data_IF_669938390021
#
_entry.id   IF_669938390021
#
_cell.length_a   1.000
_cell.length_b   1.000
_cell.length_c   1.000
_cell.angle_alpha   90.00
_cell.angle_beta   90.00
_cell.angle_gamma   90.00
#
_symmetry.space_group_name_H-M   'P 1'
#
loop_
_entity.id
_entity.type
_entity.pdbx_description
1 polymer ?
#
# COMPACT_ATOMS: atom_id res chain seq x y z
N UNK A 1 15.79 -7.47 -7.71
CA UNK A 1 15.73 -8.56 -7.81
C UNK A 1 17.33 -9.66 -8.31
N UNK A 2 18.19 -9.28 -8.82
CA UNK A 2 19.15 -9.89 -8.83
C UNK A 2 20.20 -9.77 -7.94
N UNK A 3 20.21 -8.31 -6.84
CA UNK A 3 20.71 -8.57 -5.44
C UNK A 3 20.16 -8.99 -4.32
N UNK A 4 18.81 -9.58 -4.98
CA UNK A 4 18.39 -10.45 -3.51
C UNK A 4 18.32 -11.36 -3.86
N UNK A 5 18.61 -12.43 -5.26
CA UNK A 5 19.03 -13.80 -5.31
C UNK A 5 20.13 -13.95 -4.79
N UNK A 6 21.31 -12.96 -5.00
CA UNK A 6 22.75 -12.97 -4.45
C UNK A 6 22.92 -13.26 -3.09
N UNK A 7 21.66 -12.63 -2.23
CA UNK A 7 21.75 -13.20 -1.15
C UNK A 7 20.74 -14.03 -0.40
N UNK A 8 20.40 -14.98 -1.19
CA UNK A 8 19.65 -15.72 -0.70
C UNK A 8 20.45 -17.15 -1.18
N UNK A 9 20.57 -18.62 -0.37
CA UNK A 9 21.30 -19.27 -0.70
C UNK A 9 20.37 -20.13 -1.92
N UNK A 10 21.74 -20.76 -2.96
CA UNK A 10 20.06 -21.72 -3.67
C UNK A 10 19.88 -22.86 -3.06
N UNK A 11 18.85 -23.26 -3.36
CA UNK A 11 17.87 -24.29 -2.89
C UNK A 11 17.16 -24.14 -1.87
N UNK A 12 17.29 -22.55 -1.15
CA UNK A 12 16.00 -22.42 -0.10
C UNK A 12 15.20 -22.08 -0.58
N UNK A 13 14.28 -22.03 0.10
CA UNK A 13 12.71 -21.84 -0.15
C UNK A 13 12.56 -20.89 -1.14
N UNK A 14 12.52 -19.38 -0.25
CA UNK A 14 12.78 -18.03 -0.62
C UNK A 14 13.48 -17.76 -1.97
N UNK A 15 14.71 -18.43 -1.64
CA UNK A 15 15.16 -18.60 -3.36
C UNK A 15 14.84 -19.43 -4.25
N UNK A 16 13.87 -20.94 -4.45
CA UNK A 16 12.82 -21.21 -5.09
C UNK A 16 11.74 -20.46 -5.67
N UNK A 17 11.31 -19.49 -4.68
CA UNK A 17 9.72 -18.38 -5.13
C UNK A 17 10.73 -17.64 -5.88
N UNK A 18 11.53 -16.79 -5.10
CA UNK A 18 12.21 -15.74 -6.08
C UNK A 18 12.63 -15.61 -7.42
N UNK A 19 13.42 -16.96 -7.90
CA UNK A 19 13.81 -17.36 -8.75
C UNK A 19 12.40 -17.49 -10.01
N UNK A 20 11.50 -17.90 -9.71
CA UNK A 20 10.11 -17.93 -10.60
C UNK A 20 9.28 -16.51 -10.66
N UNK A 21 9.98 -15.66 -10.24
CA UNK A 21 9.53 -14.17 -10.39
C UNK A 21 10.02 -13.57 -11.94
N UNK A 22 8.97 -13.07 -12.38
CA UNK A 22 9.55 -12.21 -13.70
C UNK A 22 9.77 -10.80 -13.20
N UNK A 23 11.01 -10.79 -13.33
CA UNK A 23 11.88 -9.51 -12.95
C UNK A 23 11.25 -7.95 -14.04
N UNK A 24 10.44 -8.41 -15.10
CA UNK A 24 9.42 -7.29 -15.88
C UNK A 24 8.40 -7.17 -15.61
N UNK A 25 7.73 -7.69 -14.28
CA UNK A 25 6.17 -8.13 -13.86
C UNK A 25 6.20 -7.87 -12.50
N UNK A 26 7.24 -7.16 -11.79
CA UNK A 26 6.87 -6.52 -10.50
C UNK A 26 6.34 -5.48 -9.97
N UNK A 27 5.59 -5.60 -8.79
CA UNK A 27 5.16 -4.56 -8.46
C UNK A 27 5.74 -3.11 -8.35
N UNK A 28 5.63 -2.07 -9.18
CA UNK A 28 6.20 -0.80 -9.03
C UNK A 28 6.49 -0.33 -7.23
N UNK A 29 4.96 -0.64 -7.37
CA UNK A 29 4.40 0.11 -5.83
C UNK A 29 3.89 -1.29 -4.79
N UNK A 30 4.21 -1.38 -3.75
CA UNK A 30 3.72 -1.95 -2.28
C UNK A 30 2.98 -1.35 -1.74
N UNK A 31 1.56 -1.49 -1.25
CA UNK A 31 1.28 -1.13 -0.22
C UNK A 31 0.65 -2.25 0.71
N UNK A 32 0.96 -2.19 2.63
CA UNK A 32 0.97 -2.67 3.50
C UNK A 32 0.21 -2.48 4.54
N UNK A 33 -0.93 -3.35 4.80
CA UNK A 33 -1.78 -2.99 5.96
C UNK A 33 -0.99 -4.52 7.04
N UNK A 34 -0.21 -3.90 8.20
CA UNK A 34 0.27 -4.36 9.15
C UNK A 34 -0.33 -4.69 10.37
N UNK A 35 -1.75 -4.97 10.00
CA UNK A 35 -2.45 -5.50 11.12
C UNK A 35 -1.78 -7.27 11.51
N UNK A 36 -2.29 -7.59 12.88
CA UNK A 36 -2.62 -9.05 14.00
C UNK A 36 -1.41 -8.39 14.87
N UNK A 37 -0.51 -7.51 15.03
CA UNK A 37 0.16 -7.10 16.21
C UNK A 37 -0.11 -7.56 17.75
N UNK A 38 -1.66 -7.18 17.93
CA UNK A 38 -2.25 -7.18 19.22
C UNK A 38 -2.38 -8.46 19.29
N UNK A 39 -3.16 -9.48 18.10
CA UNK A 39 -3.43 -10.84 18.37
C UNK A 39 -2.49 -11.70 18.57
N UNK A 40 -1.40 -11.52 18.01
CA UNK A 40 0.12 -12.13 18.02
C UNK A 40 0.40 -11.95 19.17
N UNK A 41 0.27 -11.16 20.35
CA UNK A 41 0.86 -10.32 21.47
C UNK A 41 -0.50 -11.21 22.71
N UNK A 42 -1.73 -11.24 22.47
CA UNK A 42 -2.74 -12.23 22.97
C UNK A 42 -2.49 -13.57 22.88
N UNK A 43 -2.01 -13.81 21.51
CA UNK A 43 -1.78 -15.85 21.62
C UNK A 43 -0.17 -16.21 22.27
N UNK A 44 0.12 -15.20 23.08
CA UNK A 44 1.87 -15.44 23.67
C UNK A 44 2.02 -15.18 25.30
N UNK A 45 0.09 -14.65 25.45
CA UNK A 45 0.28 -14.16 26.78
C UNK A 45 1.34 -12.99 27.26
N UNK A 46 1.43 -12.06 25.95
CA UNK A 46 2.27 -10.39 26.11
C UNK A 46 1.50 -9.66 25.94
N UNK A 47 1.83 -7.91 26.58
CA UNK A 47 1.14 -7.04 26.54
C UNK A 47 0.80 -6.81 24.77
N UNK A 48 0.17 -6.27 24.62
CA UNK A 48 -0.26 -5.40 22.93
C UNK A 48 0.68 -4.53 22.40
N UNK A 49 2.04 -4.11 23.31
CA UNK A 49 3.20 -3.46 22.89
C UNK A 49 4.45 -4.15 22.25
N UNK A 50 4.26 -5.17 22.91
CA UNK A 50 5.43 -6.56 22.68
C UNK A 50 4.85 -6.94 21.02
N UNK A 51 3.54 -7.26 20.62
CA UNK A 51 3.39 -7.36 19.23
C UNK A 51 3.73 -6.47 18.34
N UNK A 52 3.77 -5.08 18.53
CA UNK A 52 4.42 -4.19 17.96
C UNK A 52 6.08 -3.79 17.62
N UNK A 53 6.53 -4.16 18.91
CA UNK A 53 7.78 -4.54 19.01
C UNK A 53 8.49 -5.35 18.23
N UNK A 54 7.80 -6.46 18.17
CA UNK A 54 8.29 -7.74 18.04
C UNK A 54 8.11 -7.43 15.86
N UNK A 55 6.75 -7.39 15.85
CA UNK A 55 6.74 -6.92 14.17
C UNK A 55 7.80 -5.72 13.59
N UNK A 56 8.39 -4.93 14.55
CA UNK A 56 9.77 -4.04 13.92
C UNK A 56 10.66 -4.96 12.86
N UNK A 57 10.93 -6.00 13.45
CA UNK A 57 11.77 -6.86 12.84
C UNK A 57 11.65 -7.43 11.51
N UNK A 58 10.10 -7.35 11.35
CA UNK A 58 9.46 -7.52 10.41
C UNK A 58 9.34 -6.65 9.15
N UNK A 59 9.19 -5.22 9.85
CA UNK A 59 9.49 -4.04 8.94
C UNK A 59 10.83 -4.16 8.15
N UNK A 60 11.87 -4.35 8.79
CA UNK A 60 13.26 -3.86 8.38
C UNK A 60 13.36 -5.48 7.53
N UNK A 61 12.80 -6.51 7.52
CA UNK A 61 13.29 -7.42 6.69
C UNK A 61 11.87 -7.33 5.49
N UNK A 62 10.88 -7.03 5.40
CA UNK A 62 10.47 -6.37 4.07
C UNK A 62 11.15 -5.31 3.41
N UNK A 63 11.12 -4.14 4.64
CA UNK A 63 11.92 -3.07 3.58
C UNK A 63 13.08 -3.61 2.64
N UNK A 64 13.96 -4.03 2.91
CA UNK A 64 15.24 -4.59 2.67
C UNK A 64 14.67 -5.82 1.42
N UNK A 65 13.64 -6.32 1.46
CA UNK A 65 13.49 -7.11 0.62
C UNK A 65 13.05 -6.82 -0.36
N UNK A 66 12.12 -5.82 -0.50
CA UNK A 66 11.31 -4.98 -1.28
C UNK A 66 12.48 -4.13 -2.21
N UNK A 67 13.47 -3.36 -1.57
CA UNK A 67 14.39 -3.01 -2.02
C UNK A 67 15.33 -3.08 -2.87
N UNK A 68 15.47 -5.12 -2.05
CA UNK A 68 16.53 -6.04 -2.78
C UNK A 68 15.92 -6.86 -4.24
N UNK A 69 14.24 -6.43 -3.83
CA UNK A 69 13.63 -6.35 -5.58
C UNK A 69 13.58 -5.79 -6.17
N UNK A 70 14.08 -4.55 -6.03
CA UNK A 70 14.55 -2.96 -6.89
C UNK A 70 12.61 -2.71 -6.96
N UNK A 71 11.41 -2.59 -6.28
CA UNK A 71 10.47 -1.93 -6.02
C UNK A 71 11.25 -0.37 -6.06
N UNK A 72 9.84 0.44 -6.64
CA UNK A 72 9.82 1.55 -7.02
C UNK A 72 9.73 2.33 -5.46
N UNK A 73 8.55 2.04 -4.92
CA UNK A 73 7.80 2.23 -3.50
C UNK A 73 7.06 1.36 -2.73
N UNK A 74 7.31 1.48 -1.21
CA UNK A 74 6.63 0.64 -0.60
C UNK A 74 5.76 1.23 0.52
N UNK A 75 4.76 1.44 0.99
CA UNK A 75 3.91 2.04 1.81
C UNK A 75 3.40 1.20 2.77
N UNK A 76 4.06 1.68 3.99
CA UNK A 76 3.40 1.00 5.32
C UNK A 76 2.88 1.64 6.37
N UNK A 77 1.20 0.74 6.38
CA UNK A 77 0.41 1.43 7.36
C UNK A 77 0.79 1.69 8.59
N UNK A 78 1.75 2.41 9.48
CA UNK A 78 2.03 2.38 10.31
C UNK A 78 1.29 3.02 11.81
N UNK A 79 0.29 4.00 11.58
CA UNK A 79 -0.49 4.57 12.37
C UNK A 79 -1.69 5.11 11.83
N UNK A 80 -3.07 4.86 12.06
CA UNK A 80 -3.99 4.99 11.56
C UNK A 80 -4.63 6.56 12.52
N UNK A 81 -5.49 7.30 11.83
CA UNK A 81 -6.51 8.32 12.18
C UNK A 81 -7.28 7.52 13.44
N UNK A 82 -7.45 6.26 13.19
CA UNK A 82 -8.31 5.89 13.77
C UNK A 82 -8.09 5.08 15.68
N UNK A 83 -6.44 4.79 15.58
CA UNK A 83 -5.68 4.63 16.57
C UNK A 83 -5.50 5.63 17.93
N UNK A 84 -5.89 6.74 17.79
CA UNK A 84 -5.92 8.08 18.77
C UNK A 84 -7.53 7.11 19.57
N UNK A 85 -7.86 6.39 19.36
CA UNK A 85 -8.87 5.80 20.64
C UNK A 85 -8.48 4.77 21.15
N UNK A 86 -7.28 4.44 20.67
CA UNK A 86 -6.45 3.70 21.76
C UNK A 86 -5.98 4.04 23.17
N UNK A 87 -5.89 2.92 24.19
CA UNK A 87 -5.56 3.69 25.68
C UNK A 87 -3.89 4.78 25.07
N UNK A 88 -4.21 5.64 26.08
CA UNK A 88 -3.33 6.66 25.85
C UNK A 88 -1.59 5.82 25.72
N UNK A 89 -1.65 4.87 27.10
CA UNK A 89 -0.03 4.43 27.56
C UNK A 89 0.23 3.61 26.31
N UNK A 90 -1.03 2.61 25.11
CA UNK A 90 -0.49 2.45 23.82
C UNK A 90 0.07 3.07 23.14
N UNK A 91 -0.91 4.22 23.22
CA UNK A 91 -0.38 5.38 21.84
C UNK A 91 0.76 6.17 22.17
N UNK A 92 1.11 6.36 23.40
CA UNK A 92 2.60 6.94 23.90
C UNK A 92 3.82 5.57 23.19
N UNK A 93 3.69 4.55 24.19
CA UNK A 93 4.31 3.45 23.71
C UNK A 93 4.48 3.31 21.50
N UNK A 94 3.49 3.06 21.15
CA UNK A 94 3.53 3.30 19.92
C UNK A 94 4.57 4.45 19.46
N UNK A 95 4.57 5.94 19.94
CA UNK A 95 5.35 6.68 19.50
C UNK A 95 6.82 6.58 19.91
N UNK A 96 7.36 5.86 21.17
CA UNK A 96 8.46 5.25 21.56
C UNK A 96 8.90 4.36 20.73
N UNK A 97 8.47 3.48 20.15
CA UNK A 97 8.58 2.85 19.48
C UNK A 97 8.84 3.00 17.93
N UNK A 98 8.49 3.90 17.35
CA UNK A 98 8.71 4.90 16.54
C UNK A 98 10.17 5.34 16.25
N UNK A 99 9.81 6.10 17.41
CA UNK A 99 11.50 7.21 16.91
C UNK A 99 12.54 6.21 17.41
N UNK A 100 11.96 4.84 18.55
CA UNK A 100 13.31 3.91 18.39
C UNK A 100 13.50 3.57 16.77
N UNK A 101 12.93 2.82 16.49
CA UNK A 101 12.85 2.11 15.10
C UNK A 101 13.56 3.52 14.26
N UNK A 102 13.07 4.81 13.96
CA UNK A 102 13.76 5.73 13.03
C UNK A 102 15.03 6.09 13.17
N UNK A 103 15.59 5.44 14.67
CA UNK A 103 17.24 6.05 15.01
C UNK A 103 17.68 5.01 14.29
N UNK A 104 17.26 3.48 15.21
CA UNK A 104 18.35 2.51 14.61
C UNK A 104 18.46 2.20 13.14
N UNK A 105 17.20 2.10 12.05
CA UNK A 105 17.06 1.97 11.00
C UNK A 105 17.75 2.74 9.90
N UNK A 106 18.31 4.64 10.37
CA UNK A 106 18.43 5.32 9.61
C UNK A 106 20.11 4.87 8.10
N UNK A 107 20.85 4.04 9.15
CA UNK A 107 22.19 3.44 8.62
C UNK A 107 21.86 1.91 7.70
N UNK A 108 20.68 1.59 8.01
CA UNK A 108 20.44 0.62 6.97
C UNK A 108 19.40 1.28 5.52
N UNK A 109 18.78 2.26 5.74
CA UNK A 109 17.94 3.28 4.75
C UNK A 109 19.19 3.64 3.65
N UNK A 110 20.39 4.23 4.27
CA UNK A 110 21.05 4.76 4.29
C UNK A 110 21.91 3.56 2.83
N UNK A 111 22.53 2.20 3.24
CA UNK A 111 23.16 1.42 2.82
C UNK A 111 22.16 0.56 1.79
N UNK A 112 21.13 0.87 1.78
CA UNK A 112 20.38 0.45 1.02
C UNK A 112 19.50 1.47 -0.12
N UNK A 113 19.89 2.44 -0.28
CA UNK A 113 19.83 3.64 -0.80
C UNK A 113 18.21 3.25 -0.96
N UNK A 114 17.55 3.94 0.24
CA UNK A 114 15.95 4.10 0.79
C UNK A 114 16.12 5.28 0.58
N UNK A 115 15.07 6.12 0.34
CA UNK A 115 14.38 7.32 0.65
C UNK A 115 13.09 7.23 1.56
N UNK A 116 13.48 7.74 2.59
CA UNK A 116 12.87 7.53 3.71
C UNK A 116 11.14 8.89 3.07
N UNK A 117 10.15 8.53 3.32
CA UNK A 117 8.79 9.77 3.56
C UNK A 117 7.55 9.31 4.46
N UNK A 118 7.50 10.77 4.95
CA UNK A 118 5.93 10.14 5.87
C UNK A 118 4.65 10.75 5.39
N UNK A 119 3.19 10.47 5.27
CA UNK A 119 2.50 10.72 4.65
C UNK A 119 1.40 10.45 5.78
N UNK A 120 0.29 11.70 5.91
CA UNK A 120 -0.65 11.93 6.78
C UNK A 120 -0.62 13.24 7.15
N UNK A 121 -0.99 13.27 8.66
CA UNK A 121 -1.63 14.35 9.13
C UNK A 121 -0.01 14.71 10.13
N UNK A 122 1.45 14.83 9.79
CA UNK A 122 2.49 14.66 10.49
C UNK A 122 2.25 15.67 11.63
N UNK A 123 1.98 16.96 11.47
CA UNK A 123 2.02 18.31 12.07
C UNK A 123 1.23 18.12 13.68
N UNK A 124 -0.02 17.16 13.20
CA UNK A 124 -0.64 16.77 14.90
C UNK A 124 0.00 15.95 15.57
N UNK A 125 1.24 15.32 15.24
CA UNK A 125 2.11 14.16 16.00
C UNK A 125 2.58 15.41 16.84
N UNK A 126 3.17 14.63 18.18
CA UNK A 126 4.11 15.14 19.48
C UNK A 126 5.53 15.71 18.47
N UNK A 127 5.65 16.71 18.78
CA UNK A 127 6.47 17.45 18.39
C UNK A 127 8.32 16.47 17.84
N UNK A 128 8.38 15.56 19.24
CA UNK A 128 9.40 14.88 19.50
C UNK A 128 9.23 13.62 18.36
N UNK A 129 8.18 13.20 17.60
CA UNK A 129 8.02 12.39 16.76
C UNK A 129 8.76 13.39 15.26
N UNK A 130 7.94 14.20 15.29
CA UNK A 130 7.96 15.15 14.15
C UNK A 130 9.36 15.29 13.95
N UNK A 131 9.85 15.84 15.03
CA UNK A 131 11.41 16.09 14.69
C UNK A 131 12.00 14.65 14.46
N UNK A 132 12.13 13.52 14.98
CA UNK A 132 13.04 12.78 14.19
C UNK A 132 12.52 12.06 13.27
N UNK A 133 11.21 12.11 12.88
CA UNK A 133 10.78 11.87 11.56
C UNK A 133 11.31 12.76 10.10
N UNK A 134 11.59 14.22 10.58
CA UNK A 134 11.94 15.31 9.59
C UNK A 134 13.62 14.70 9.81
N UNK A 135 14.56 14.25 11.08
CA UNK A 135 15.67 14.33 10.45
C UNK A 135 15.96 12.58 9.82
N UNK A 136 15.16 12.06 9.76
CA UNK A 136 15.49 10.70 9.36
C UNK A 136 15.23 11.07 7.76
N UNK A 137 14.16 11.51 7.57
CA UNK A 137 13.83 12.04 6.21
C UNK A 137 14.89 12.95 5.48
N UNK A 138 15.78 14.19 6.30
CA UNK A 138 16.35 14.59 5.58
C UNK A 138 17.83 13.93 5.19
N UNK A 139 18.09 12.94 6.46
CA UNK A 139 19.24 12.22 6.22
C UNK A 139 19.25 11.02 5.10
N UNK A 140 18.13 10.90 4.48
CA UNK A 140 17.71 10.22 3.23
C UNK A 140 17.25 10.53 1.93
N UNK A 141 17.11 11.95 2.20
CA UNK A 141 16.55 12.71 1.29
C UNK A 141 17.48 12.63 -0.21
N UNK A 142 19.16 12.19 0.30
CA UNK A 142 19.86 12.00 -1.06
C UNK A 142 20.02 10.67 -1.84
N UNK A 143 18.59 9.51 -1.67
CA UNK A 143 18.83 8.22 -1.66
C UNK A 143 17.66 8.67 -2.72
N UNK A 144 18.33 6.97 -4.07
CA UNK A 144 17.61 7.49 -5.26
C UNK A 144 17.12 6.35 -5.67
N UNK A 145 16.85 5.32 -4.69
CA UNK A 145 16.36 3.97 -4.50
C UNK A 145 14.77 3.67 -4.42
N UNK A 146 14.19 2.91 -3.40
CA UNK A 146 13.17 2.59 -3.38
C UNK A 146 12.90 3.88 -2.14
N UNK A 147 11.78 4.36 -2.45
CA UNK A 147 10.76 4.95 -1.72
C UNK A 147 10.28 4.19 -0.83
N UNK A 148 10.48 4.37 1.12
CA UNK A 148 9.57 4.39 1.78
C UNK A 148 8.45 5.31 2.47
N UNK A 149 7.34 5.07 2.18
CA UNK A 149 6.66 6.06 2.82
C UNK A 149 5.77 5.50 4.11
N UNK A 150 5.68 6.24 4.93
CA UNK A 150 5.44 5.56 6.51
C UNK A 150 4.16 6.53 6.70
N UNK A 151 2.74 5.58 6.26
CA UNK A 151 1.68 6.60 6.44
C UNK A 151 1.58 6.51 7.88
N UNK A 152 1.05 7.90 8.62
CA UNK A 152 1.56 7.63 10.20
C UNK A 152 -0.04 8.88 10.58
N UNK A 153 -0.61 8.71 11.46
CA UNK A 153 -1.32 9.28 11.41
C UNK A 153 -2.78 10.21 10.17
N UNK A 154 -2.87 9.31 9.66
CA UNK A 154 -3.24 8.61 8.32
C UNK A 154 -4.75 8.57 8.22
N UNK A 155 -5.53 8.69 6.74
CA UNK A 155 -6.48 8.08 6.80
C UNK A 155 -7.04 8.39 5.54
N UNK A 156 -7.34 7.44 4.85
CA UNK A 156 -7.85 8.03 3.08
C UNK A 156 -9.17 9.47 3.07
N UNK A 157 -10.13 9.21 4.15
CA UNK A 157 -10.78 10.06 4.10
C UNK A 157 -10.24 11.66 4.51
N UNK A 158 -9.44 11.26 5.29
CA UNK A 158 -9.28 12.82 5.85
C UNK A 158 -7.87 13.03 4.93
N UNK A 159 -7.25 12.34 4.27
CA UNK A 159 -6.61 12.98 2.98
C UNK A 159 -7.25 13.53 1.76
N UNK A 160 -8.44 13.20 1.49
CA UNK A 160 -9.32 13.40 0.18
C UNK A 160 -9.77 14.83 0.96
N UNK A 161 -10.39 14.74 2.15
CA UNK A 161 -10.28 16.52 2.85
C UNK A 161 -9.65 17.12 2.71
N UNK A 162 -8.16 16.76 3.44
CA UNK A 162 -6.89 17.95 3.02
C UNK A 162 -6.84 18.36 1.75
N UNK A 163 -6.95 17.03 0.62
CA UNK A 163 -6.41 17.51 -0.47
C UNK A 163 -7.06 18.52 -1.11
N UNK A 164 -8.69 18.44 -1.16
CA UNK A 164 -9.42 19.45 -1.15
C UNK A 164 -9.74 20.74 -0.96
N UNK A 165 -9.18 20.50 0.34
CA UNK A 165 -8.77 22.17 1.44
C UNK A 165 -7.51 22.72 0.63
N UNK A 166 -6.59 22.21 0.30
CA UNK A 166 -5.48 22.43 -0.50
C UNK A 166 -5.79 23.36 -1.86
N UNK A 167 -6.33 22.81 -2.59
CA UNK A 167 -6.92 23.27 -4.20
C UNK A 167 -7.29 24.41 -3.78
N UNK A 168 -8.27 24.44 -2.77
CA UNK A 168 -9.32 25.89 -2.34
C UNK A 168 -8.50 26.69 -1.74
N UNK A 169 -7.54 26.08 -1.37
CA UNK A 169 -6.60 27.36 -0.78
C UNK A 169 -5.88 27.75 -1.73
N UNK A 170 -4.62 26.91 -2.28
CA UNK A 170 -4.29 27.31 -3.54
C UNK A 170 -5.11 28.68 -4.95
N UNK A 171 -6.50 28.00 -5.24
CA UNK A 171 -6.82 28.88 -6.26
C UNK A 171 -7.90 29.93 -5.49
N UNK A 172 -8.08 29.98 -3.92
CA UNK A 172 -8.21 31.41 -3.38
C UNK A 172 -6.66 32.31 -3.60
N UNK A 173 -5.48 31.84 -3.19
CA UNK A 173 -4.26 32.59 -3.10
C UNK A 173 -4.07 33.02 -4.38
N UNK A 174 -4.19 32.57 -5.42
CA UNK A 174 -3.93 32.59 -6.74
C UNK A 174 -4.86 33.83 -7.47
N UNK A 175 -6.11 33.80 -6.72
CA UNK A 175 -7.48 34.93 -7.00
C UNK A 175 -7.93 34.42 -8.03
N UNK A 176 -7.99 32.57 -8.46
CA UNK A 176 -8.73 31.84 -9.74
C UNK A 176 -9.82 31.31 -8.76
N UNK A 177 -10.64 31.25 -7.81
CA UNK A 177 -11.08 30.36 -7.47
C UNK A 177 -12.38 30.05 -8.30
N UNK A 178 -12.93 30.93 -8.36
CA UNK A 178 -13.95 31.01 -9.39
C UNK A 178 -14.11 29.80 -10.88
N UNK A 179 -12.36 29.80 -11.29
CA UNK A 179 -11.85 29.11 -12.33
C UNK A 179 -11.35 27.29 -11.98
N UNK A 180 -11.48 27.37 -10.35
CA UNK A 180 -11.11 25.74 -10.19
C UNK A 180 -12.22 24.72 -10.54
N UNK A 181 -11.39 24.08 -11.31
CA UNK A 181 -12.16 23.09 -11.60
C UNK A 181 -11.19 21.80 -10.82
N UNK A 182 -12.32 20.75 -10.46
CA UNK A 182 -11.61 19.48 -9.98
C UNK A 182 -11.62 18.26 -10.97
N UNK A 183 -11.07 17.80 -11.17
CA UNK A 183 -10.54 16.69 -11.41
C UNK A 183 -9.75 15.37 -11.15
N UNK A 184 -10.11 14.21 -11.53
CA UNK A 184 -8.73 13.45 -10.55
C UNK A 184 -7.29 13.39 -10.70
N UNK A 185 -6.56 14.01 -11.80
CA UNK A 185 -5.53 14.91 -11.79
C UNK A 185 -5.40 15.68 -10.99
N UNK A 186 -6.00 16.51 -10.54
CA UNK A 186 -5.88 17.69 -9.63
C UNK A 186 -6.11 17.35 -8.61
N UNK A 187 -6.64 16.46 -8.50
CA UNK A 187 -7.54 15.75 -6.68
C UNK A 187 -5.70 14.98 -6.19
N UNK A 188 -5.49 14.22 -7.54
CA UNK A 188 -4.12 13.12 -7.27
C UNK A 188 -2.68 14.05 -6.95
N UNK A 189 -2.59 15.66 -7.75
CA UNK A 189 -1.81 16.38 -7.43
C UNK A 189 -1.54 16.63 -6.20
N UNK A 190 -2.40 16.84 -5.23
CA UNK A 190 -2.77 17.44 -3.95
C UNK A 190 -2.92 16.18 -2.99
N UNK A 191 -2.71 14.97 -3.39
CA UNK A 191 -2.47 13.77 -2.45
C UNK A 191 -1.47 13.97 -1.55
N UNK A 192 -1.32 13.38 -0.30
CA UNK A 192 -0.09 12.94 0.21
C UNK A 192 1.14 12.32 -0.88
N UNK A 193 0.66 11.38 -1.91
CA UNK A 193 1.29 10.47 -2.97
C UNK A 193 1.97 11.59 -3.94
N UNK A 194 1.28 12.54 -3.77
CA UNK A 194 1.40 13.47 -5.22
C UNK A 194 2.95 12.88 -6.38
N UNK A 195 2.87 12.40 -7.26
CA UNK A 195 3.92 12.48 -8.00
C UNK A 195 4.58 10.90 -7.87
N UNK A 196 3.71 9.96 -7.02
CA UNK A 196 4.47 8.76 -6.69
C UNK A 196 3.43 7.71 -7.88
N UNK A 197 3.84 7.07 -8.19
CA UNK A 197 2.43 5.70 -9.06
C UNK A 197 2.10 5.21 -7.78
N UNK A 198 0.72 4.66 -8.21
CA UNK A 198 -0.26 4.41 -7.19
C UNK A 198 0.34 2.74 -7.54
N UNK A 199 -0.46 1.98 -5.64
CA UNK A 199 -0.15 0.57 -5.39
C UNK A 199 -0.73 -0.10 -6.63
N UNK A 200 0.49 -1.45 -7.01
CA UNK A 200 0.10 -2.14 -7.54
C UNK A 200 -0.37 -3.27 -6.60
N UNK A 201 -0.01 -3.39 -5.71
CA UNK A 201 -0.59 -4.92 -4.75
C UNK A 201 -0.40 -3.92 -3.47
N UNK A 202 -1.66 -4.29 -2.88
CA UNK A 202 -2.36 -4.32 -1.37
C UNK A 202 -1.94 -5.45 -0.69
N UNK A 203 -1.19 -5.71 0.02
CA UNK A 203 -1.27 -6.77 1.32
C UNK A 203 -1.79 -6.20 2.57
N UNK A 204 -2.40 -7.12 3.08
CA UNK A 204 -3.27 -7.23 4.49
C UNK A 204 -2.71 -8.55 5.17
N UNK A 205 -2.09 -8.35 6.21
CA UNK A 205 -1.97 -9.42 7.03
C UNK A 205 -3.00 -9.39 8.26
N UNK A 206 -3.54 -10.93 8.64
CA UNK A 206 -4.19 -11.45 9.70
C UNK A 206 -5.51 -11.56 9.28
N UNK A 207 -6.29 -11.76 8.19
CA UNK A 207 -6.93 -12.60 7.50
C UNK A 207 -7.97 -11.45 7.45
N UNK A 208 -8.22 -10.04 7.60
CA UNK A 208 -8.94 -9.27 7.92
C UNK A 208 -9.35 -8.95 6.05
N UNK A 209 -10.93 -9.09 5.51
CA UNK A 209 -11.07 -8.70 4.10
C UNK A 209 -11.49 -6.96 3.73
N UNK A 210 -11.11 -6.08 5.13
CA UNK A 210 -11.06 -5.01 4.68
C UNK A 210 -9.72 -3.62 4.50
N UNK A 211 -10.16 -2.77 3.99
CA UNK A 211 -9.08 -1.89 3.77
C UNK A 211 -9.03 -0.94 4.89
N UNK A 212 -9.47 -0.66 5.63
CA UNK A 212 -9.52 0.36 7.06
C UNK A 212 -9.33 1.56 6.68
N UNK A 213 -10.07 2.44 5.75
CA UNK A 213 -9.64 3.31 5.41
C UNK A 213 -7.89 3.99 5.48
N UNK A 214 -7.65 2.86 4.32
CA UNK A 214 -6.17 2.88 3.88
C UNK A 214 -5.86 3.21 2.50
N UNK A 215 -5.76 4.48 1.98
CA UNK A 215 -5.24 4.64 0.26
C UNK A 215 -6.51 4.89 -0.77
N UNK A 216 -7.40 4.88 0.21
CA UNK A 216 -8.92 4.67 -0.68
C UNK A 216 -8.69 5.30 -2.38
N UNK A 217 -8.13 6.15 -2.71
CA UNK A 217 -8.08 6.67 -3.93
C UNK A 217 -7.07 6.11 -4.82
N UNK A 218 -6.01 5.74 -4.32
CA UNK A 218 -4.28 5.05 -4.73
C UNK A 218 -4.77 3.97 -4.97
N UNK A 219 -5.68 2.92 -4.54
CA UNK A 219 -5.93 1.62 -4.63
C UNK A 219 -6.40 0.69 -5.62
N UNK A 220 -7.80 2.56 -6.45
CA UNK A 220 -9.15 2.19 -6.59
C UNK A 220 -8.54 0.91 -7.77
N UNK A 221 -7.27 0.33 -7.84
CA UNK A 221 -7.34 -0.57 -9.37
C UNK A 221 -5.96 -1.41 -8.30
N UNK A 222 -5.71 -1.42 -7.63
CA UNK A 222 -4.89 -1.93 -7.03
C UNK A 222 -5.12 -3.79 -6.76
N UNK A 223 -3.95 -4.61 -7.10
CA UNK A 223 -4.84 -6.45 -6.50
C UNK A 223 -4.34 -6.70 -5.16
N UNK A 224 -5.29 -7.11 -4.61
CA UNK A 224 -5.74 -7.22 -3.54
C UNK A 224 -5.40 -9.28 -2.67
N UNK A 225 -4.10 -8.90 -2.10
CA UNK A 225 -3.54 -10.07 -1.19
C UNK A 225 -3.68 -10.12 0.07
N UNK A 226 -4.58 -11.14 0.70
CA UNK A 226 -4.70 -11.45 1.97
C UNK A 226 -4.33 -12.50 2.46
N UNK A 227 -3.79 -12.19 3.78
CA UNK A 227 -3.05 -14.16 4.23
C UNK A 227 -3.33 -13.42 5.80
N UNK A 228 -3.48 -14.98 6.08
CA UNK A 228 -3.56 -15.43 7.57
C UNK A 228 -2.90 -15.10 8.37
N UNK A 229 -1.45 -14.86 8.11
CA UNK A 229 -0.17 -14.80 8.90
C UNK A 229 -0.04 -13.68 9.46
N UNK A 230 0.00 -13.40 11.06
CA UNK A 230 -0.46 -11.84 11.87
C UNK A 230 1.14 -11.32 11.68
N UNK A 231 1.21 -10.12 11.43
CA UNK A 231 2.24 -9.15 10.69
C UNK A 231 3.78 -9.51 11.61
N UNK A 232 4.08 -9.66 13.13
CA UNK A 232 4.96 -10.11 13.54
C UNK A 232 5.34 -11.42 12.94
N UNK A 233 5.06 -12.52 12.69
CA UNK A 233 5.46 -13.49 12.31
C UNK A 233 5.56 -13.39 10.39
N UNK A 234 5.17 -12.85 9.64
CA UNK A 234 5.15 -12.19 7.94
C UNK A 234 6.75 -11.97 8.09
N UNK A 235 6.85 -12.72 7.19
CA UNK A 235 8.54 -13.04 6.52
C UNK A 235 8.63 -12.57 5.08
N UNK A 236 10.12 -12.40 4.64
CA UNK A 236 10.06 -12.33 3.39
C UNK A 236 9.27 -12.71 2.63
N UNK A 237 9.34 -14.34 2.79
CA UNK A 237 8.62 -15.88 1.77
C UNK A 237 7.20 -14.88 1.36
N UNK A 238 6.27 -15.37 2.99
CA UNK A 238 5.11 -14.19 2.57
C UNK A 238 5.10 -13.12 1.56
N UNK A 239 6.13 -12.41 1.66
CA UNK A 239 6.32 -11.61 0.55
C UNK A 239 6.54 -11.84 -0.93
N UNK A 240 7.01 -12.39 -1.14
CA UNK A 240 7.88 -12.99 -2.24
C UNK A 240 6.38 -14.08 -2.68
N UNK A 241 5.50 -14.55 -2.35
CA UNK A 241 4.63 -15.40 -2.52
C UNK A 241 3.13 -14.10 -2.63
N UNK A 242 3.29 -13.41 -2.07
CA UNK A 242 2.02 -12.56 -2.57
C UNK A 242 2.20 -12.08 -3.73
N UNK A 243 3.81 -11.39 -4.22
CA UNK A 243 4.56 -10.96 -5.63
C UNK A 243 4.20 -11.79 -6.61
N UNK A 244 3.84 -13.38 -6.30
CA UNK A 244 3.98 -14.63 -7.47
C UNK A 244 2.42 -14.89 -7.18
N UNK A 245 1.92 -14.58 -6.37
CA UNK A 245 0.56 -14.15 -6.52
C UNK A 245 0.21 -13.35 -8.00
N UNK A 246 0.39 -12.36 -7.47
CA UNK A 246 0.01 -10.93 -8.30
C UNK A 246 0.61 -11.60 -9.69
N UNK A 247 1.52 -11.96 -9.84
CA UNK A 247 2.35 -11.93 -11.36
C UNK A 247 1.38 -13.07 -12.45
N UNK A 248 0.58 -13.93 -10.96
CA UNK A 248 0.02 -14.72 -11.42
C UNK A 248 -1.56 -14.06 -11.96
N UNK A 249 -2.28 -13.31 -12.20
CA UNK A 249 -3.13 -12.79 -12.37
C UNK A 249 -2.91 -12.30 -13.35
N UNK A 250 -4.28 -11.90 -14.36
CA UNK A 250 -4.14 -11.15 -15.29
C UNK A 250 -5.35 -9.83 -15.22
N UNK A 251 -4.45 -8.76 -15.54
CA UNK A 251 -4.75 -7.24 -14.88
C UNK A 251 -5.56 -6.93 -16.35
N UNK A 252 -6.94 -6.70 -15.88
CA UNK A 252 -7.65 -7.11 -17.35
C UNK A 252 -8.37 -5.22 -17.39
N UNK A 253 -8.13 -4.08 -16.38
CA UNK A 253 -8.65 -2.42 -16.11
C UNK A 253 -9.51 -2.56 -17.00
N UNK A 254 -10.15 -3.02 -17.14
CA UNK A 254 -11.66 -2.88 -17.86
C UNK A 254 -11.93 -3.35 -19.33
N UNK A 255 -11.21 -3.75 -19.95
CA UNK A 255 -10.46 -4.41 -21.31
C UNK A 255 -10.72 -5.76 -21.17
N UNK A 256 -11.59 -6.31 -22.48
CA UNK A 256 -11.72 -7.53 -22.59
C UNK A 256 -10.44 -8.56 -23.50
N UNK A 257 -9.78 -9.06 -22.91
CA UNK A 257 -8.82 -9.67 -23.14
C UNK A 257 -9.33 -10.56 -24.91
N UNK A 258 -8.43 -10.54 -25.62
CA UNK A 258 -8.66 -11.27 -26.91
C UNK A 258 -8.37 -13.11 -26.37
N UNK A 259 -8.97 -13.70 -25.79
CA UNK A 259 -8.63 -15.27 -25.76
C UNK A 259 -8.33 -15.52 -27.16
N UNK A 260 -7.44 -16.41 -27.52
CA UNK A 260 -7.73 -17.50 -28.48
C UNK A 260 -8.49 -18.38 -28.19
N UNK A 261 -9.56 -18.05 -28.44
CA UNK A 261 -10.74 -19.15 -28.44
C UNK A 261 -10.85 -19.98 -29.48
N UNK A 262 -10.80 -21.18 -29.54
CA UNK A 262 -10.80 -21.77 -30.67
C UNK A 262 -12.31 -21.35 -31.39
N UNK A 263 -12.22 -20.89 -32.28
CA UNK A 263 -13.61 -21.08 -33.20
C UNK A 263 -14.92 -21.83 -33.66
N UNK A 264 -15.32 -21.71 -32.43
CA UNK A 264 -16.50 -22.46 -32.55
C UNK A 264 -17.37 -21.29 -33.40
N UNK A 265 -17.53 -22.02 -34.62
CA UNK A 265 -18.83 -21.54 -35.84
C UNK A 265 -20.25 -21.44 -34.15
N UNK A 266 -20.52 -20.11 -33.89
CA UNK A 266 -21.93 -20.12 -33.68
C UNK A 266 -22.94 -20.55 -34.70
N UNK A 267 -24.16 -21.33 -34.56
CA UNK A 267 -24.96 -21.48 -35.79
C UNK A 267 -25.51 -20.02 -35.70
N UNK A 268 -25.81 -19.26 -37.18
CA UNK A 268 -26.60 -18.25 -37.27
C UNK A 268 -27.91 -18.21 -36.87
N UNK A 269 -28.24 -17.25 -35.74
CA UNK A 269 -29.25 -17.52 -34.55
C UNK A 269 -30.22 -16.18 -35.97
N UNK A 270 -30.73 -17.00 -36.91
CA UNK A 270 -31.86 -16.10 -38.21
C UNK A 270 -32.58 -15.91 -36.90
N UNK A 271 -32.64 -14.27 -36.57
CA UNK A 271 -33.67 -13.71 -35.50
C UNK A 271 -34.53 -13.40 -36.97
N UNK A 272 -36.36 -14.11 -36.68
CA UNK A 272 -37.61 -13.52 -37.62
C UNK A 272 -37.13 -12.03 -37.10
N UNK A 273 -38.07 -11.18 -38.34
CA UNK A 273 -38.30 -9.96 -38.13
C UNK A 273 -39.74 -9.76 -37.39
N UNK A 274 -40.23 -10.81 -37.37
CA UNK A 274 -41.70 -11.38 -37.09
C UNK A 274 -42.24 -10.94 -35.92
N UNK A 275 -41.30 -11.13 -35.15
CA UNK A 275 -41.51 -11.32 -33.43
C UNK A 275 -41.49 -10.34 -32.49
N UNK A 276 -41.58 -9.03 -32.84
CA UNK A 276 -41.61 -7.83 -32.52
C UNK A 276 -42.67 -7.22 -32.43
N UNK A 277 -43.76 -7.34 -32.91
CA UNK A 277 -45.45 -6.99 -32.15
C UNK A 277 -46.29 -7.45 -31.14
N UNK A 278 -45.50 -6.69 -30.29
CA UNK A 278 -46.70 -6.86 -28.80
C UNK A 278 -47.90 -5.40 -28.52
N UNK A 279 -48.82 -6.09 -28.65
CA UNK A 279 -49.79 -5.14 -28.69
C UNK A 279 -49.93 -4.16 -27.69
N UNK A 280 -49.98 -3.31 -27.30
CA UNK A 280 -50.47 -2.34 -26.32
C UNK A 280 -51.86 -2.30 -26.27
N UNK A 281 -52.27 -3.44 -25.81
CA UNK A 281 -53.82 -2.93 -25.09
C UNK A 281 -53.66 -4.56 -23.97
N UNK A 282 -53.76 -3.64 -22.98
CA UNK A 282 -54.64 -4.02 -21.51
C UNK A 282 -53.91 -4.11 -20.34
N UNK A 283 -53.70 -2.70 -19.71
CA UNK A 283 -53.70 -2.23 -18.27
C UNK A 283 -54.40 -1.26 -18.05
N UNK A 284 -55.61 -1.75 -18.13
CA UNK A 284 -56.72 -1.21 -17.18
C UNK A 284 -56.62 -0.58 -15.74
#
# INVERSE_FOLDING_TARGET
MKELLQKLSPGDADWRIANQLDPLRLPAHVAIIMDGNGRWAKQRNYPRLMGHRAGINTVRNVVEACAQLGLEALTLYAFSVENWKRPRNEVEGLWRLLRFYLRREIASLLRNDIQLNAIGRIESLPASVQAELEDAIDKTSGNRGMRLNLAINYGGRTELVDAMNAMIENARNEGNLGALEVTEEAISDHLYTAGQKDPDLLIRTSGEMRISNFLLWQIAYSELYVTDTLWPDFSRRDLLEAIFDYQSRERRFGGLTRSAAPVFESPEIYLDDEALELPLAQLG
#
